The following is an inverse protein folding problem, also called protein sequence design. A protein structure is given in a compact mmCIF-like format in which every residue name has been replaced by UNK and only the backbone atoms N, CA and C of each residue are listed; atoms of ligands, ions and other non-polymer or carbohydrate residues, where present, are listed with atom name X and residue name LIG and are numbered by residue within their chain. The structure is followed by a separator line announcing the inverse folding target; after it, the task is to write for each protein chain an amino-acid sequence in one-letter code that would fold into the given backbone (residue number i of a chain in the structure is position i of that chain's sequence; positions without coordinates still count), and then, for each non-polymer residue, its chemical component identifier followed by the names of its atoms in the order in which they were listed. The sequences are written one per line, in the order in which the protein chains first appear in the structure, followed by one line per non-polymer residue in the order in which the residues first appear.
data_IF_676433984602
#
_entry.id   IF_676433984602
#
_cell.length_a   1.000
_cell.length_b   1.000
_cell.length_c   1.000
_cell.angle_alpha   90.00
_cell.angle_beta   90.00
_cell.angle_gamma   90.00
#
_symmetry.space_group_name_H-M   'P 1'
#
loop_
_entity.id
_entity.type
_entity.pdbx_description
1 polymer ?
#
# COMPACT_ATOMS: atom_id res chain seq x y z
N UNK A 1 45.28 -23.22 2.45
CA UNK A 1 43.55 -23.12 2.57
C UNK A 1 42.65 -22.04 1.98
N UNK A 2 42.10 -21.63 1.35
CA UNK A 2 41.82 -20.57 1.07
C UNK A 2 40.33 -20.93 2.15
N UNK A 3 40.78 -19.27 2.56
CA UNK A 3 40.06 -18.87 3.54
C UNK A 3 38.03 -17.76 2.46
N UNK A 4 37.54 -18.32 2.97
CA UNK A 4 36.33 -18.19 2.73
C UNK A 4 35.96 -16.92 2.79
N UNK A 5 36.17 -15.87 2.18
CA UNK A 5 35.78 -14.65 3.02
C UNK A 5 34.11 -14.41 2.57
N UNK A 6 33.53 -14.29 3.70
CA UNK A 6 32.21 -14.16 3.41
C UNK A 6 31.73 -12.59 3.13
N UNK A 7 30.97 -12.84 2.00
CA UNK A 7 30.66 -11.42 0.98
C UNK A 7 29.88 -11.03 2.53
N UNK A 8 30.18 -9.88 2.84
CA UNK A 8 29.37 -8.82 3.35
C UNK A 8 28.27 -8.59 2.68
N UNK A 9 27.10 -9.37 2.87
CA UNK A 9 25.54 -8.69 1.98
C UNK A 9 25.44 -7.26 2.74
N UNK A 10 25.79 -6.46 1.91
CA UNK A 10 25.86 -4.67 1.77
C UNK A 10 24.07 -4.65 2.33
N UNK A 11 23.94 -4.77 3.70
CA UNK A 11 22.53 -3.81 3.74
C UNK A 11 22.22 -2.79 3.51
N UNK A 12 21.60 -2.27 1.87
CA UNK A 12 21.22 -1.58 1.36
C UNK A 12 20.25 -1.38 0.74
N UNK A 13 19.50 0.10 0.40
CA UNK A 13 18.83 0.25 -0.25
C UNK A 13 18.72 -0.48 -1.92
N UNK A 14 19.89 -0.67 -2.56
CA UNK A 14 20.35 -0.86 -3.71
C UNK A 14 19.97 0.12 -5.11
N UNK A 15 19.46 1.12 -4.45
CA UNK A 15 19.35 1.96 -4.88
C UNK A 15 17.71 2.78 -4.93
N UNK A 16 17.28 4.10 -5.95
CA UNK A 16 16.21 4.42 -6.06
C UNK A 16 15.10 3.24 -5.97
N UNK A 17 15.32 2.29 -6.47
CA UNK A 17 13.78 1.39 -5.97
C UNK A 17 14.00 0.97 -4.53
N UNK A 18 14.48 0.30 -3.88
CA UNK A 18 14.68 0.13 -2.24
C UNK A 18 14.39 1.45 -1.58
N UNK A 19 14.90 2.23 -2.06
CA UNK A 19 14.50 3.54 -1.31
C UNK A 19 12.74 4.36 -1.29
N UNK A 20 12.53 4.03 -2.43
CA UNK A 20 11.43 4.41 -2.70
C UNK A 20 10.36 2.62 -1.74
N UNK A 21 10.87 1.58 -1.75
CA UNK A 21 10.04 0.68 -0.95
C UNK A 21 9.94 1.14 0.47
N UNK A 22 11.19 1.40 0.90
CA UNK A 22 11.39 1.77 2.05
C UNK A 22 10.66 3.00 2.73
N UNK A 23 9.88 4.18 2.03
CA UNK A 23 9.42 5.03 2.25
C UNK A 23 7.76 4.85 1.74
N UNK A 24 7.60 3.73 1.20
CA UNK A 24 6.12 3.28 0.48
C UNK A 24 5.98 2.56 1.86
N UNK A 25 6.92 1.71 2.04
CA UNK A 25 6.41 0.90 3.56
C UNK A 25 6.67 1.33 4.94
N UNK A 26 7.13 2.64 5.11
CA UNK A 26 6.72 3.45 6.50
C UNK A 26 5.68 4.07 6.08
N UNK A 27 5.29 4.76 5.28
CA UNK A 27 3.81 5.17 5.13
C UNK A 27 2.70 4.29 5.27
N UNK A 28 2.62 3.25 4.19
CA UNK A 28 2.42 2.02 5.09
C UNK A 28 1.62 1.70 6.91
N UNK A 29 2.91 1.07 7.03
CA UNK A 29 2.63 1.27 8.32
C UNK A 29 1.92 2.61 8.94
N UNK A 30 2.31 3.81 9.04
CA UNK A 30 2.27 4.60 9.61
C UNK A 30 0.20 4.45 9.51
N UNK A 31 0.02 4.90 7.91
CA UNK A 31 -1.61 4.45 8.00
C UNK A 31 -2.57 3.59 8.68
N UNK A 32 -1.22 2.40 8.71
CA UNK A 32 -2.20 1.48 9.76
C UNK A 32 -2.08 1.56 10.88
N UNK A 33 -0.89 1.99 11.77
CA UNK A 33 -1.38 2.17 12.99
C UNK A 33 -2.33 2.96 12.95
N UNK A 34 -2.70 3.95 12.14
CA UNK A 34 -3.93 5.11 12.71
C UNK A 34 -5.10 4.74 12.19
N UNK A 35 -4.93 3.19 12.16
CA UNK A 35 -6.62 2.62 12.08
C UNK A 35 -6.37 1.68 13.48
N UNK A 36 -5.56 1.16 13.72
CA UNK A 36 -5.61 0.58 15.33
C UNK A 36 -5.79 1.47 16.27
N UNK A 37 -5.41 2.79 16.24
CA UNK A 37 -5.30 3.94 17.61
C UNK A 37 -6.94 4.03 17.83
N UNK A 38 -7.77 4.07 18.53
CA UNK A 38 -9.14 4.72 18.92
C UNK A 38 -9.06 5.71 18.29
N UNK A 39 -9.93 5.95 17.44
CA UNK A 39 -10.26 7.40 16.72
C UNK A 39 -11.51 8.42 17.87
N UNK A 40 -10.67 9.22 18.25
CA UNK A 40 -11.27 10.28 18.75
C UNK A 40 -12.34 10.69 18.35
N UNK A 41 -11.71 11.25 17.28
CA UNK A 41 -12.55 12.09 15.58
C UNK A 41 -13.02 11.07 14.40
N UNK A 42 -14.24 9.87 14.49
CA UNK A 42 -14.46 9.19 13.62
C UNK A 42 -14.41 8.57 12.26
N UNK A 43 -13.98 7.62 12.30
CA UNK A 43 -13.83 6.64 10.54
C UNK A 43 -14.58 8.14 9.96
N UNK A 44 -14.26 8.94 8.62
CA UNK A 44 -15.03 8.60 7.39
C UNK A 44 -15.50 7.93 6.86
N UNK A 45 -17.01 8.83 6.99
CA UNK A 45 -18.41 7.78 6.56
C UNK A 45 -18.30 6.46 5.70
N UNK A 46 -17.22 6.21 4.97
CA UNK A 46 -17.30 4.93 4.17
C UNK A 46 -16.35 3.83 4.63
N UNK A 47 -15.42 4.47 5.67
CA UNK A 47 -14.54 3.58 6.48
C UNK A 47 -15.47 3.28 7.86
N UNK A 48 -16.46 4.14 8.47
CA UNK A 48 -17.26 3.52 9.12
C UNK A 48 -18.28 2.48 9.02
N UNK A 49 -18.82 2.62 7.65
CA UNK A 49 -20.00 1.97 7.52
C UNK A 49 -18.82 0.50 6.97
N UNK A 50 -18.03 0.20 6.22
CA UNK A 50 -16.79 -0.78 6.38
C UNK A 50 -16.88 -1.51 7.39
N UNK A 51 -16.62 -1.05 8.73
CA UNK A 51 -16.48 -1.22 10.11
C UNK A 51 -17.03 -2.07 10.66
N UNK A 52 -18.86 -2.33 9.98
CA UNK A 52 -19.53 -2.75 10.01
C UNK A 52 -19.92 -4.05 9.84
N UNK A 53 -18.79 -4.45 8.55
CA UNK A 53 -19.15 -6.09 8.10
C UNK A 53 -17.26 -6.47 8.02
N UNK A 54 -16.40 -5.32 8.43
CA UNK A 54 -14.85 -6.08 8.61
C UNK A 54 -14.03 -5.05 9.56
N UNK A 55 -14.06 -5.14 10.66
CA UNK A 55 -13.25 -4.67 11.58
C UNK A 55 -12.30 -3.82 10.94
N UNK A 56 -12.10 -2.20 10.99
CA UNK A 56 -11.42 -1.50 10.47
C UNK A 56 -9.60 -2.13 11.38
N UNK A 57 -9.42 -2.66 12.18
CA UNK A 57 -8.40 -2.75 13.03
C UNK A 57 -7.42 -3.74 12.03
N UNK A 58 -8.46 -5.15 11.60
CA UNK A 58 -7.85 -5.89 10.64
C UNK A 58 -7.58 -5.63 9.33
N UNK A 59 -7.98 -4.17 8.56
CA UNK A 59 -7.50 -3.39 7.59
C UNK A 59 -6.38 -3.09 7.79
N UNK A 60 -6.12 -2.47 9.42
CA UNK A 60 -4.97 -1.85 10.01
C UNK A 60 -3.97 -3.01 9.94
N UNK A 61 -3.76 -4.04 10.64
CA UNK A 61 -3.09 -4.86 10.12
C UNK A 61 -2.55 -5.61 9.07
N UNK A 62 -3.15 -5.59 8.06
CA UNK A 62 -2.91 -5.54 6.97
C UNK A 62 -2.09 -4.55 6.17
N UNK A 63 -2.27 -3.21 6.68
CA UNK A 63 -1.63 -1.81 6.01
C UNK A 63 -0.29 -2.16 6.69
N UNK A 64 -0.23 -2.47 8.08
CA UNK A 64 1.08 -2.76 8.83
C UNK A 64 1.85 -4.27 8.42
N UNK A 65 1.36 -5.06 8.28
CA UNK A 65 2.03 -6.47 7.17
C UNK A 65 2.11 -6.02 6.01
N UNK A 66 1.51 -5.18 4.76
CA UNK A 66 2.05 -4.89 3.61
C UNK A 66 3.22 -3.97 4.00
N UNK A 67 3.57 -2.71 4.65
CA UNK A 67 4.04 -1.92 4.56
C UNK A 67 5.81 -2.25 5.26
N UNK A 68 5.27 -3.85 6.15
CA UNK A 68 6.67 -4.02 6.70
C UNK A 68 6.95 -5.30 5.61
N UNK A 69 6.49 -5.48 4.83
CA UNK A 69 6.94 -6.38 3.81
C UNK A 69 7.79 -6.13 2.82
N UNK A 70 7.11 -4.21 2.46
CA UNK A 70 7.76 -3.59 1.64
C UNK A 70 9.62 -2.93 2.13
N UNK A 71 9.30 -2.66 3.39
CA UNK A 71 10.16 -2.51 4.45
C UNK A 71 11.52 -3.39 4.48
N UNK A 72 10.61 -4.83 4.26
CA UNK A 72 11.95 -6.19 4.53
C UNK A 72 12.73 -6.29 3.14
N UNK A 73 11.73 -6.16 1.82
CA UNK A 73 12.20 -5.83 0.40
C UNK A 73 13.17 -4.84 0.07
N UNK A 74 12.84 -4.08 0.49
CA UNK A 74 13.87 -2.76 0.49
C UNK A 74 15.16 -2.76 0.83
N UNK A 75 15.48 -3.37 2.21
CA UNK A 75 16.60 -4.26 2.49
C UNK A 75 17.27 -5.05 2.21
N UNK A 76 16.90 -6.34 1.38
CA UNK A 76 17.29 -7.78 0.99
C UNK A 76 17.11 -7.39 -0.94
N UNK A 77 18.23 -6.94 -1.00
CA UNK A 77 18.61 -7.28 -2.63
C UNK A 77 18.66 -8.87 -2.85
N UNK A 78 18.25 -9.69 -4.02
CA UNK A 78 17.75 -8.42 -5.45
C UNK A 78 15.98 -8.14 -5.33
N UNK A 79 15.51 -6.93 -5.58
CA UNK A 79 14.46 -6.60 -5.20
C UNK A 79 13.53 -6.62 -6.67
N UNK A 80 12.30 -7.24 -6.22
CA UNK A 80 11.64 -7.37 -7.83
C UNK A 80 10.63 -6.20 -7.78
N UNK A 81 9.83 -6.01 -9.34
CA UNK A 81 8.65 -5.61 -9.32
C UNK A 81 7.39 -5.94 -8.39
N UNK A 82 7.64 -7.15 -8.13
CA UNK A 82 6.70 -7.96 -7.43
C UNK A 82 6.59 -7.40 -5.97
N UNK A 83 7.42 -6.80 -5.76
CA UNK A 83 7.72 -6.14 -4.24
C UNK A 83 6.61 -5.03 -3.90
N UNK A 84 6.13 -4.19 -4.56
CA UNK A 84 4.76 -3.52 -4.86
C UNK A 84 3.50 -3.57 -4.80
N UNK A 85 3.25 -4.90 -5.54
CA UNK A 85 2.23 -5.39 -4.81
C UNK A 85 0.75 -5.48 -4.11
N UNK A 86 1.99 -5.80 -2.69
CA UNK A 86 0.88 -5.63 -1.21
C UNK A 86 0.15 -4.87 -1.55
N UNK A 87 1.13 -3.54 -1.65
CA UNK A 87 0.48 -1.83 -1.55
C UNK A 87 -0.27 -1.51 -2.44
N UNK A 88 -0.46 -2.16 -3.64
CA UNK A 88 -0.82 -1.75 -4.96
C UNK A 88 -2.38 -2.46 -4.59
N UNK A 89 -2.34 -3.68 -4.23
CA UNK A 89 -3.86 -4.40 -4.09
C UNK A 89 -4.15 -3.81 -2.62
N UNK A 90 -3.86 -3.40 -1.49
CA UNK A 90 -4.28 -2.72 -0.63
C UNK A 90 -4.98 -1.14 -0.81
N UNK A 91 -4.50 -0.63 -1.35
CA UNK A 91 -4.26 0.95 -2.18
C UNK A 91 -5.79 0.67 -3.08
N UNK A 92 -6.13 -0.07 -3.74
CA UNK A 92 -7.08 -0.43 -4.43
C UNK A 92 -8.41 -1.26 -3.63
N UNK A 93 -7.76 -1.98 -3.10
CA UNK A 93 -9.39 -2.02 -2.23
C UNK A 93 -9.74 -1.07 -1.14
N UNK A 94 -8.96 -0.28 -0.49
CA UNK A 94 -9.30 0.94 -0.34
C UNK A 94 -9.98 1.78 -0.92
N UNK A 95 -9.80 1.58 -2.38
CA UNK A 95 -10.12 2.64 -4.06
C UNK A 95 -11.66 2.05 -3.77
N UNK A 96 -11.39 0.97 -3.94
CA UNK A 96 -12.94 0.09 -4.09
C UNK A 96 -13.98 0.31 -3.41
N UNK A 97 -13.29 0.13 -1.88
CA UNK A 97 -14.07 0.09 -0.95
C UNK A 97 -15.26 1.67 -0.77
N UNK A 98 -13.97 2.96 -0.86
CA UNK A 98 -14.54 4.14 -1.03
C UNK A 98 -15.72 4.32 -2.00
N UNK A 99 -15.46 3.87 -3.07
CA UNK A 99 -16.29 4.06 -4.51
C UNK A 99 -17.53 3.05 -4.60
N UNK A 100 -17.62 1.97 -3.31
CA UNK A 100 -19.19 1.16 -3.55
C UNK A 100 -19.34 2.15 -2.71
N UNK A 101 -18.74 2.11 -1.67
CA UNK A 101 -20.29 3.08 -0.23
C UNK A 101 -20.73 4.24 -0.91
N UNK A 102 -20.22 5.23 -1.63
CA UNK A 102 -20.44 6.15 -2.15
C UNK A 102 -21.25 6.23 -3.32
N UNK A 103 -20.79 5.06 -4.11
CA UNK A 103 -22.14 4.75 -5.27
C UNK A 103 -23.52 4.35 -4.52
N UNK A 104 -23.53 3.25 -3.22
CA UNK A 104 -24.58 3.07 -3.00
C UNK A 104 -25.26 4.50 -2.28
N UNK A 105 -24.18 5.14 -1.73
CA UNK A 105 -25.59 6.43 -1.17
C UNK A 105 -25.40 7.39 -1.99
N UNK A 106 -25.16 7.25 -3.42
CA UNK A 106 -25.80 8.46 -4.53
C UNK A 106 -26.97 7.72 -4.99
N UNK A 107 -27.09 6.27 -4.95
CA UNK A 107 -28.25 5.69 -5.64
C UNK A 107 -29.06 5.62 -4.77
N UNK A 108 -28.84 5.28 -3.38
CA UNK A 108 -30.00 5.65 -2.52
C UNK A 108 -30.96 6.80 -1.88
N UNK A 109 -29.61 7.91 -1.96
CA UNK A 109 -29.89 9.29 -1.34
C UNK A 109 -29.88 10.81 -2.24
N UNK A 110 -29.51 10.28 -3.60
CA UNK A 110 -29.29 11.15 -4.55
C UNK A 110 -28.18 12.89 -4.69
N UNK A 111 -27.34 12.32 -3.47
CA UNK A 111 -26.93 13.15 -3.09
C UNK A 111 -25.42 12.50 -3.28
N UNK A 112 -24.02 13.47 -4.36
CA UNK A 112 -22.84 13.10 -4.33
C UNK A 112 -22.16 14.05 -3.38
N UNK A 113 -22.30 13.73 -2.09
CA UNK A 113 -20.98 14.42 -1.40
C UNK A 113 -19.52 15.04 -2.17
N UNK A 114 -18.73 15.47 -1.28
CA UNK A 114 -17.22 15.56 -1.56
C UNK A 114 -16.68 14.55 -1.28
N UNK A 115 -16.91 13.57 -0.15
CA UNK A 115 -16.38 12.35 0.26
C UNK A 115 -15.82 11.39 -1.13
N UNK A 116 -16.45 11.31 -2.03
CA UNK A 116 -16.40 10.59 -3.52
C UNK A 116 -14.40 10.40 -3.82
N UNK A 117 -14.11 11.55 -3.67
CA UNK A 117 -12.31 11.97 -3.92
C UNK A 117 -11.63 11.66 -3.41
N UNK A 118 -11.65 10.49 -1.92
CA UNK A 118 -10.94 9.48 -1.49
C UNK A 118 -11.12 8.69 -1.54
N UNK A 119 -11.82 7.97 -2.44
CA UNK A 119 -11.77 6.81 -3.61
C UNK A 119 -10.69 6.81 -4.66
N UNK A 120 -11.19 7.97 -5.26
CA UNK A 120 -10.21 8.64 -6.63
C UNK A 120 -8.96 8.70 -6.05
N UNK A 121 -8.75 9.31 -4.75
CA UNK A 121 -7.56 9.36 -4.40
C UNK A 121 -6.82 8.18 -4.07
N UNK A 122 -7.30 6.89 -3.35
CA UNK A 122 -6.43 5.72 -2.88
C UNK A 122 -6.24 5.12 -4.50
N UNK A 123 -7.16 5.11 -5.56
CA UNK A 123 -6.71 4.39 -7.44
C UNK A 123 -5.87 5.82 -7.43
N UNK A 124 -5.77 6.62 -7.29
CA UNK A 124 -4.62 7.25 -8.42
C UNK A 124 -3.14 7.05 -7.15
N UNK A 125 -3.06 6.61 -6.18
CA UNK A 125 -2.39 6.26 -5.23
C UNK A 125 -1.79 5.21 -6.06
N UNK A 126 -2.74 4.46 -6.42
CA UNK A 126 -2.47 2.61 -6.75
C UNK A 126 -1.77 2.93 -7.39
N UNK A 127 -2.21 3.74 -8.73
CA UNK A 127 -1.66 3.61 -10.19
C UNK A 127 -0.31 3.98 -10.04
N UNK A 128 -0.39 5.59 -9.14
CA UNK A 128 1.22 5.95 -9.24
C UNK A 128 2.17 5.19 -8.49
N UNK A 129 2.05 4.01 -7.96
CA UNK A 129 2.75 2.98 -7.44
C UNK A 129 2.99 2.41 -8.42
N UNK A 130 2.28 1.55 -9.03
CA UNK A 130 2.24 0.71 -10.75
C UNK A 130 3.06 1.73 -11.53
N UNK A 131 3.07 3.31 -12.03
CA UNK A 131 3.83 3.91 -12.18
C UNK A 131 5.91 4.15 -12.17
N UNK A 132 5.17 4.34 -10.83
CA UNK A 132 7.08 4.29 -10.23
C UNK A 132 7.14 2.78 -10.29
N UNK A 133 6.31 1.89 -10.10
CA UNK A 133 6.67 0.03 -10.33
C UNK A 133 7.78 -0.02 -12.01
N UNK A 134 6.97 0.37 -12.51
CA UNK A 134 7.28 0.09 -14.21
C UNK A 134 8.75 1.06 -14.85
N UNK A 135 8.51 2.34 -13.89
CA UNK A 135 9.71 3.62 -14.66
C UNK A 135 10.77 3.03 -13.60
N UNK A 136 11.27 2.97 -12.67
CA UNK A 136 12.35 2.17 -11.73
C UNK A 136 13.39 0.62 -11.67
N UNK A 137 11.89 0.18 -11.95
CA UNK A 137 12.09 -1.65 -11.94
C UNK A 137 11.11 -2.07 -13.25
N UNK A 138 11.67 -2.10 -14.49
CA UNK A 138 10.82 -2.31 -15.85
C UNK A 138 10.64 -3.65 -16.01
N UNK A 139 9.60 -4.57 -16.01
CA UNK A 139 9.87 -5.88 -16.29
C UNK A 139 10.66 -6.49 -17.42
N UNK A 140 11.80 -6.70 -16.84
CA UNK A 140 12.66 -7.45 -17.83
C UNK A 140 12.04 -8.42 -18.98
N UNK A 141 11.82 -8.49 -19.90
CA UNK A 141 11.32 -9.11 -21.33
C UNK A 141 12.11 -9.88 -21.01
N UNK A 142 11.97 -11.13 -20.59
CA UNK A 142 12.36 -12.75 -20.87
C UNK A 142 12.61 -12.50 -22.45
N UNK A 143 13.35 -12.30 -23.22
CA UNK A 143 13.67 -12.68 -24.51
C UNK A 143 14.02 -14.28 -24.45
N UNK A 144 12.62 -14.71 -25.04
CA UNK A 144 12.77 -16.04 -25.01
C UNK A 144 12.99 -16.27 -26.99
#
# INVERSE_FOLDING_TARGET
MPTTARKQHRIGTGGPWGTGLLLLGVAAIAQGIGYLVPRTAGLPGALDALGTYVPIQVGGIFWIAAGAYAVAQALTPPQSHHDVWPLVVMTSLWSLAYLVHWSILAVADGNLTRQWTSGVAWGSLAALIICWGRCVNPPTKQRR
#
